data_IF_980798824890
#
_entry.id   IF_980798824890
#
_cell.length_a   1.000
_cell.length_b   1.000
_cell.length_c   1.000
_cell.angle_alpha   90.00
_cell.angle_beta   90.00
_cell.angle_gamma   90.00
#
_symmetry.space_group_name_H-M   'P 1'
#
loop_
_entity.id
_entity.type
_entity.pdbx_description
1 polymer ?
#
# COMPACT_ATOMS: atom_id res chain seq x y z
N UNK A 1 -9.63 -9.92 -20.37
CA UNK A 1 -9.20 -10.40 -19.22
C UNK A 1 -8.14 -9.76 -19.22
N UNK A 2 -6.90 -9.21 -20.21
CA UNK A 2 -5.95 -7.71 -19.97
C UNK A 2 -6.59 -6.62 -19.11
N UNK A 3 -7.88 -5.91 -19.81
CA UNK A 3 -8.40 -4.93 -19.03
C UNK A 3 -8.22 -4.80 -17.24
N UNK A 4 -8.50 -6.31 -16.82
CA UNK A 4 -9.01 -6.42 -15.56
C UNK A 4 -7.34 -6.63 -14.55
N UNK A 5 -6.54 -6.95 -15.14
CA UNK A 5 -4.73 -7.34 -15.32
C UNK A 5 -4.46 -5.85 -14.61
N UNK A 6 -4.53 -5.37 -16.01
CA UNK A 6 -3.83 -3.95 -16.18
C UNK A 6 -4.59 -3.16 -15.08
N UNK A 7 -6.00 -2.81 -14.99
CA UNK A 7 -6.91 -2.08 -13.62
C UNK A 7 -6.21 -2.78 -12.16
N UNK A 8 -6.04 -4.19 -12.04
CA UNK A 8 -5.41 -4.46 -10.72
C UNK A 8 -3.89 -4.18 -10.50
N UNK A 9 -3.27 -4.15 -11.53
CA UNK A 9 -2.03 -3.88 -11.25
C UNK A 9 -1.49 -2.66 -11.05
N UNK A 10 -2.66 -1.31 -11.85
CA UNK A 10 -2.48 -0.13 -11.32
C UNK A 10 -2.91 0.27 -10.05
N UNK A 11 -3.73 -0.40 -9.22
CA UNK A 11 -4.33 -1.02 -7.95
C UNK A 11 -2.98 -1.14 -6.99
N UNK A 12 -2.82 -1.79 -7.20
CA UNK A 12 -1.43 -2.62 -6.58
C UNK A 12 0.00 -1.84 -6.50
N UNK A 13 0.22 -1.04 -7.90
CA UNK A 13 1.55 0.16 -7.70
C UNK A 13 0.68 1.38 -7.20
N UNK A 14 -0.89 1.72 -7.18
CA UNK A 14 -0.81 2.86 -6.44
C UNK A 14 -0.48 3.03 -4.92
N UNK A 15 -1.22 1.39 -4.50
CA UNK A 15 -0.71 1.26 -2.95
C UNK A 15 0.04 1.08 -2.41
N UNK A 16 1.36 0.54 -3.49
CA UNK A 16 2.84 0.70 -3.17
C UNK A 16 3.49 1.79 -3.16
N UNK A 17 2.79 3.52 -3.83
CA UNK A 17 3.26 4.52 -3.96
C UNK A 17 2.85 5.08 -2.56
N UNK A 18 1.57 4.72 -2.43
CA UNK A 18 1.18 5.17 -0.90
C UNK A 18 2.13 4.73 0.44
N UNK A 19 1.79 3.76 0.23
CA UNK A 19 3.24 2.77 1.42
C UNK A 19 4.68 3.79 1.47
N UNK A 20 4.86 4.02 0.52
CA UNK A 20 6.73 4.53 0.25
C UNK A 20 6.24 6.03 0.78
N UNK A 21 5.02 7.06 0.41
CA UNK A 21 4.85 8.22 1.13
C UNK A 21 4.67 7.92 2.01
N UNK A 22 4.55 7.53 3.47
CA UNK A 22 3.76 7.18 4.48
C UNK A 22 4.85 6.96 5.26
N UNK A 23 5.98 5.75 4.88
CA UNK A 23 7.35 5.70 5.16
C UNK A 23 8.34 6.93 5.11
N UNK A 24 8.13 7.74 4.38
CA UNK A 24 8.78 9.18 4.65
C UNK A 24 8.07 9.83 5.52
N UNK A 25 7.11 10.05 5.52
CA UNK A 25 6.57 11.01 6.54
C UNK A 25 6.83 10.03 8.09
N UNK A 26 6.64 8.73 7.91
CA UNK A 26 6.88 8.06 9.21
C UNK A 26 8.07 8.58 10.04
N UNK A 27 9.33 9.01 9.11
CA UNK A 27 10.48 9.20 9.55
C UNK A 27 10.64 11.11 9.96
N UNK A 28 9.88 12.12 9.76
CA UNK A 28 9.01 12.99 10.05
C UNK A 28 8.27 13.16 11.14
N UNK A 29 7.40 12.34 11.76
CA UNK A 29 6.75 12.35 12.96
C UNK A 29 7.26 11.97 14.08
N UNK A 30 8.45 11.58 14.19
CA UNK A 30 9.11 10.90 15.47
C UNK A 30 8.46 11.69 16.55
N UNK A 31 8.68 12.97 16.43
CA UNK A 31 8.12 13.71 18.18
C UNK A 31 6.54 13.30 17.92
N UNK A 32 5.75 13.05 17.46
CA UNK A 32 3.86 13.03 17.32
C UNK A 32 4.04 11.14 17.73
N UNK A 33 4.06 11.01 18.99
CA UNK A 33 3.66 9.61 18.76
C UNK A 33 2.10 9.40 18.65
N UNK A 34 1.04 9.79 18.87
CA UNK A 34 -0.35 9.76 17.93
C UNK A 34 -0.27 9.27 16.76
N UNK A 35 0.43 10.64 16.12
CA UNK A 35 0.90 10.40 14.31
C UNK A 35 1.50 9.41 14.12
N UNK A 36 2.62 8.94 14.75
CA UNK A 36 3.37 7.78 14.60
C UNK A 36 2.44 6.46 14.49
N UNK A 37 1.36 6.48 15.51
CA UNK A 37 0.42 5.08 15.34
C UNK A 37 -0.04 5.08 14.41
N UNK A 38 -0.76 6.16 14.06
CA UNK A 38 -1.73 6.33 13.06
C UNK A 38 -1.37 6.09 11.42
N UNK A 39 0.30 6.31 11.37
CA UNK A 39 0.50 6.23 10.18
C UNK A 39 1.24 4.75 10.07
N UNK A 40 1.64 4.33 11.45
CA UNK A 40 1.86 3.04 11.30
C UNK A 40 0.98 1.90 11.05
N UNK A 41 -0.32 2.24 11.42
CA UNK A 41 -1.87 1.52 10.87
C UNK A 41 -1.87 1.79 9.49
N UNK A 42 -1.55 2.70 8.94
CA UNK A 42 -2.06 3.04 7.45
C UNK A 42 -1.42 2.21 6.54
N UNK A 43 -0.05 2.11 6.92
CA UNK A 43 0.93 1.21 6.14
C UNK A 43 0.71 -0.02 6.29
N UNK A 44 0.31 -0.71 7.28
CA UNK A 44 0.06 -2.25 7.44
C UNK A 44 -0.98 -2.20 6.50
N UNK A 45 -2.60 -1.71 6.53
CA UNK A 45 -3.73 -1.60 5.73
C UNK A 45 -2.88 -1.40 4.54
N UNK A 46 -2.10 -0.81 4.11
CA UNK A 46 -1.72 -0.55 2.48
C UNK A 46 -1.08 -2.20 2.26
N UNK A 47 0.14 -2.34 2.78
CA UNK A 47 0.63 -3.55 2.95
C UNK A 47 -0.61 -4.82 2.61
N UNK A 48 -1.17 -4.97 3.53
CA UNK A 48 -2.10 -5.62 3.25
C UNK A 48 -3.26 -5.91 1.99
N UNK A 49 -3.90 -4.86 1.54
CA UNK A 49 -3.85 -4.59 0.06
C UNK A 49 -3.00 -4.71 -0.82
N UNK A 50 -1.87 -4.31 -0.98
CA UNK A 50 -1.21 -5.02 -2.31
C UNK A 50 -0.94 -6.43 -2.15
N UNK A 51 -0.31 -7.05 -1.01
CA UNK A 51 -0.53 -8.82 -0.70
C UNK A 51 -1.90 -8.95 -1.44
N UNK A 52 -3.11 -8.54 -1.18
CA UNK A 52 -3.97 -9.23 -1.88
C UNK A 52 -4.44 -8.68 -3.55
N UNK A 53 -3.79 -7.70 -4.04
CA UNK A 53 -3.79 -7.26 -5.50
C UNK A 53 -2.48 -8.40 -5.65
N UNK A 54 -1.73 -8.72 -5.35
CA UNK A 54 -0.82 -9.39 -5.87
C UNK A 54 -1.29 -11.32 -6.22
N UNK A 55 -1.38 -11.35 -5.17
CA UNK A 55 -2.41 -12.84 -4.58
C UNK A 55 -3.59 -12.69 -6.03
N UNK A 56 -4.91 -11.99 -5.92
CA UNK A 56 -5.69 -12.44 -7.41
C UNK A 56 -5.07 -12.03 -8.43
N UNK A 57 -3.28 -11.14 -8.67
CA UNK A 57 -3.09 -11.05 -10.12
C UNK A 57 -2.52 -12.65 -10.57
N UNK A 58 -2.09 -13.18 -9.24
CA UNK A 58 -1.49 -14.08 -9.62
C UNK A 58 -1.74 -15.54 -9.86
N UNK A 59 -3.59 -15.26 -9.43
CA UNK A 59 -4.66 -16.22 -9.80
C UNK A 59 -5.21 -15.98 -11.43
N UNK A 60 -5.10 -14.88 -12.28
CA UNK A 60 -5.64 -14.80 -13.27
C UNK A 60 -4.43 -14.73 -14.29
N UNK A 61 -3.26 -14.79 -13.64
CA UNK A 61 -1.93 -14.93 -15.00
C UNK A 61 -1.85 -16.33 -14.83
#
# INVERSE_FOLDING_TARGET
MSEKIDNITKLANEAKKAVERLEDKRQENLGNSINYIENELQIQRLYAQVEAYEKVLDVLK
#
